data_IF_390337581309
#
_entry.id   IF_390337581309
#
_cell.length_a   1.000
_cell.length_b   1.000
_cell.length_c   1.000
_cell.angle_alpha   90.00
_cell.angle_beta   90.00
_cell.angle_gamma   90.00
#
_symmetry.space_group_name_H-M   'P 1'
#
loop_
_entity.id
_entity.type
_entity.pdbx_description
1 polymer ?
#
# COMPACT_ATOMS: atom_id res chain seq x y z
N UNK A 1 -4.56 -23.68 -27.35
CA UNK A 1 -4.10 -23.51 -26.44
C UNK A 1 -3.24 -21.73 -27.04
N UNK A 2 -4.09 -20.48 -26.96
CA UNK A 2 -3.69 -19.07 -27.60
C UNK A 2 -2.55 -19.04 -25.84
N UNK A 3 -1.88 -18.20 -26.62
CA UNK A 3 -0.39 -17.51 -25.61
C UNK A 3 -1.53 -16.69 -24.90
N UNK A 4 -1.45 -16.20 -23.89
CA UNK A 4 -1.86 -15.33 -23.00
C UNK A 4 -0.85 -14.19 -23.02
N UNK A 5 -1.27 -13.29 -24.16
CA UNK A 5 -0.45 -12.25 -23.88
C UNK A 5 0.00 -11.35 -22.93
N UNK A 6 1.35 -11.03 -23.05
CA UNK A 6 2.10 -10.30 -21.65
C UNK A 6 2.20 -8.99 -21.70
N UNK A 7 0.84 -8.75 -22.57
CA UNK A 7 0.93 -6.85 -22.00
C UNK A 7 -0.88 -6.86 -20.94
N UNK A 8 -0.53 -6.03 -20.60
CA UNK A 8 -1.64 -5.89 -19.77
C UNK A 8 -2.96 -6.03 -20.57
N UNK A 9 -3.89 -6.17 -19.89
CA UNK A 9 -5.46 -5.64 -20.52
C UNK A 9 -5.61 -4.20 -20.49
N UNK A 10 -6.29 -3.77 -21.88
CA UNK A 10 -6.24 -2.17 -22.50
C UNK A 10 -7.23 -1.71 -20.66
N UNK A 11 -7.99 -1.82 -20.11
CA UNK A 11 -8.86 -0.79 -19.12
C UNK A 11 -7.39 -0.77 -17.97
N UNK A 12 -6.91 -1.98 -17.53
CA UNK A 12 -5.65 -1.38 -16.81
C UNK A 12 -4.46 -0.69 -17.33
N UNK A 13 -4.34 -0.59 -18.59
CA UNK A 13 -3.37 0.68 -19.12
C UNK A 13 -3.86 1.96 -19.26
N UNK A 14 -5.20 2.22 -19.47
CA UNK A 14 -6.15 3.19 -19.22
C UNK A 14 -6.22 3.72 -17.96
N UNK A 15 -6.54 2.95 -16.79
CA UNK A 15 -6.33 3.22 -15.27
C UNK A 15 -4.96 3.53 -15.12
N UNK A 16 -3.75 3.14 -15.58
CA UNK A 16 -2.93 3.24 -14.82
C UNK A 16 -2.40 4.34 -15.46
N UNK A 17 -2.51 4.78 -16.97
CA UNK A 17 -2.39 6.17 -17.02
C UNK A 17 -3.01 7.14 -16.50
N UNK A 18 -4.57 7.33 -16.46
CA UNK A 18 -4.92 8.14 -15.63
C UNK A 18 -4.33 8.54 -14.20
N UNK A 19 -4.04 7.26 -13.34
CA UNK A 19 -3.61 6.94 -12.21
C UNK A 19 -2.36 8.17 -12.38
N UNK A 20 -1.32 7.80 -13.43
CA UNK A 20 -0.05 8.79 -13.55
C UNK A 20 -0.20 10.02 -13.48
N UNK A 21 -1.25 10.97 -14.74
CA UNK A 21 -1.85 12.14 -14.83
C UNK A 21 -1.69 12.55 -13.34
N UNK A 22 -2.74 11.70 -12.58
CA UNK A 22 -3.44 12.32 -11.35
C UNK A 22 -2.04 12.29 -10.18
N UNK A 23 -1.10 11.37 -10.63
CA UNK A 23 -0.13 11.76 -9.52
C UNK A 23 0.64 12.45 -10.06
N UNK A 24 1.48 12.69 -11.13
CA UNK A 24 2.06 14.13 -11.33
C UNK A 24 1.13 15.46 -10.92
N UNK A 25 0.07 15.45 -11.40
CA UNK A 25 -0.48 16.88 -10.47
C UNK A 25 -0.54 16.38 -8.88
N UNK A 26 -0.32 15.48 -7.90
CA UNK A 26 -0.27 15.62 -6.54
C UNK A 26 1.25 15.23 -6.27
N UNK A 27 1.84 15.65 -6.80
CA UNK A 27 3.89 15.55 -6.89
C UNK A 27 3.64 17.37 -6.80
N UNK A 28 3.20 17.71 -8.11
CA UNK A 28 3.40 19.62 -8.01
C UNK A 28 2.71 20.05 -6.74
N UNK A 29 1.62 19.58 -6.77
CA UNK A 29 0.93 20.22 -5.47
C UNK A 29 1.99 20.06 -4.18
N UNK A 30 2.37 18.51 -3.93
CA UNK A 30 3.38 18.38 -2.50
C UNK A 30 4.80 19.29 -2.61
N UNK A 31 5.24 19.64 -3.68
CA UNK A 31 6.43 20.02 -4.19
C UNK A 31 6.13 21.55 -4.06
N UNK A 32 4.93 21.98 -4.02
CA UNK A 32 4.37 23.42 -3.33
C UNK A 32 4.37 23.71 -2.52
N UNK A 33 4.17 22.59 -1.32
CA UNK A 33 3.65 22.71 -0.37
C UNK A 33 4.85 23.59 0.50
N UNK A 34 4.83 24.21 2.04
CA UNK A 34 5.80 24.77 2.71
C UNK A 34 6.83 23.89 3.60
N UNK A 35 7.91 23.96 2.77
CA UNK A 35 8.98 23.21 3.78
C UNK A 35 9.54 23.60 5.02
N UNK A 36 8.62 23.78 5.72
CA UNK A 36 8.67 24.07 7.61
C UNK A 36 9.08 23.21 8.17
N UNK A 37 10.15 23.75 9.46
CA UNK A 37 10.76 23.07 10.47
C UNK A 37 9.63 22.46 11.23
N UNK A 38 9.60 21.22 11.49
CA UNK A 38 8.87 20.24 12.60
C UNK A 38 9.35 19.35 13.37
N UNK A 39 9.04 19.80 14.75
CA UNK A 39 9.21 18.80 15.50
C UNK A 39 8.61 17.58 15.69
N UNK A 40 9.27 16.67 15.92
CA UNK A 40 8.85 14.94 15.67
C UNK A 40 9.61 14.07 16.82
N UNK A 41 8.55 13.72 17.83
CA UNK A 41 8.93 13.01 18.53
C UNK A 41 8.74 11.31 18.10
N UNK A 42 10.12 10.72 18.46
CA UNK A 42 10.05 9.75 17.55
C UNK A 42 9.76 8.38 19.13
N UNK A 43 9.06 7.78 18.68
CA UNK A 43 9.17 6.40 19.60
C UNK A 43 9.05 5.11 19.23
N UNK A 44 10.52 4.27 19.05
CA UNK A 44 10.32 3.18 18.48
C UNK A 44 10.32 2.05 19.41
N UNK A 45 9.19 2.11 20.26
CA UNK A 45 8.99 0.96 21.37
C UNK A 45 10.29 0.62 22.42
N UNK A 46 11.21 1.38 22.30
CA UNK A 46 12.46 0.88 23.29
C UNK A 46 12.48 2.06 24.84
N UNK A 47 10.90 2.40 24.70
CA UNK A 47 10.87 2.90 26.05
C UNK A 47 11.71 4.43 26.06
N UNK A 48 12.34 5.21 25.50
CA UNK A 48 13.11 5.80 25.02
C UNK A 48 12.77 7.22 24.27
N UNK A 49 11.65 7.71 23.93
CA UNK A 49 11.30 8.67 23.08
C UNK A 49 12.44 9.32 22.70
N UNK A 50 13.05 9.64 21.47
CA UNK A 50 13.83 10.95 21.10
C UNK A 50 12.71 12.04 20.43
N UNK A 51 13.68 13.23 20.27
CA UNK A 51 13.04 14.27 19.50
C UNK A 51 14.04 14.26 18.40
N UNK A 52 13.27 14.67 17.28
CA UNK A 52 13.94 15.28 15.79
C UNK A 52 13.59 16.42 15.34
N UNK A 53 14.12 16.87 14.43
CA UNK A 53 13.59 18.02 13.93
C UNK A 53 13.32 17.78 12.12
N UNK A 54 12.32 17.51 11.77
CA UNK A 54 12.29 17.39 10.53
C UNK A 54 11.68 18.75 9.27
N UNK A 55 11.18 18.55 8.10
CA UNK A 55 10.64 18.92 6.94
C UNK A 55 9.20 18.58 7.07
N UNK A 56 8.15 19.66 6.89
CA UNK A 56 6.58 19.32 6.36
C UNK A 56 6.43 19.19 5.38
N UNK A 57 5.84 18.34 4.62
CA UNK A 57 5.83 17.88 3.36
C UNK A 57 6.94 16.86 3.04
N UNK A 58 7.86 16.51 3.37
CA UNK A 58 9.13 16.37 3.30
C UNK A 58 9.46 14.91 4.22
N UNK A 59 9.38 15.79 5.14
CA UNK A 59 10.02 14.06 6.04
C UNK A 59 8.79 12.93 5.96
N UNK A 60 9.56 11.84 6.30
CA UNK A 60 8.45 10.58 6.33
C UNK A 60 8.78 9.76 7.65
N UNK A 61 7.84 9.04 7.90
CA UNK A 61 8.23 8.18 8.99
C UNK A 61 9.11 6.95 8.56
N UNK A 62 8.92 6.45 7.29
CA UNK A 62 10.18 5.64 6.76
C UNK A 62 11.36 6.09 6.86
N UNK A 63 11.82 7.40 6.19
CA UNK A 63 12.88 7.62 6.48
C UNK A 63 13.85 7.77 7.51
N UNK A 64 13.14 7.95 8.84
CA UNK A 64 13.80 7.39 10.25
C UNK A 64 14.17 6.45 10.91
N UNK A 65 13.64 5.89 9.84
CA UNK A 65 13.98 3.89 10.20
C UNK A 65 15.60 3.58 9.43
N UNK A 66 15.82 4.44 9.03
CA UNK A 66 17.36 4.08 8.48
C UNK A 66 18.34 4.38 10.01
N UNK A 67 18.28 4.86 10.23
CA UNK A 67 18.88 5.04 11.76
C UNK A 67 18.60 4.31 12.85
N UNK A 68 17.41 3.10 12.85
CA UNK A 68 17.01 2.21 13.85
C UNK A 68 17.14 1.12 13.95
N UNK A 69 17.87 0.35 15.17
CA UNK A 69 18.67 -1.03 14.62
C UNK A 69 17.38 -2.32 13.92
N UNK A 70 18.61 -2.79 12.82
CA UNK A 70 17.57 -3.75 11.86
C UNK A 70 16.75 -5.11 12.35
N UNK A 71 17.09 -5.25 13.71
CA UNK A 71 15.95 -5.83 14.79
C UNK A 71 14.75 -5.42 14.97
N UNK A 72 14.83 -4.27 14.97
CA UNK A 72 13.64 -3.57 15.21
C UNK A 72 12.54 -2.71 13.75
N UNK A 73 13.57 -2.60 12.62
CA UNK A 73 13.24 -1.99 11.34
C UNK A 73 12.80 -2.84 10.73
N UNK A 74 13.25 -3.67 10.84
CA UNK A 74 12.61 -4.66 9.66
C UNK A 74 11.46 -5.77 9.70
N UNK A 75 10.64 -5.44 11.13
CA UNK A 75 9.52 -6.17 11.47
C UNK A 75 8.12 -4.70 11.67
N UNK A 76 8.51 -3.51 11.43
CA UNK A 76 7.95 -2.28 11.19
C UNK A 76 7.17 -2.35 10.29
N UNK A 77 5.39 -2.48 9.66
CA UNK A 77 4.76 -2.49 8.81
C UNK A 77 4.51 -0.87 8.80
N UNK A 78 3.62 -0.43 9.58
CA UNK A 78 2.80 0.74 9.37
C UNK A 78 3.32 1.55 10.79
N UNK A 79 3.32 3.19 10.23
CA UNK A 79 3.43 4.06 11.65
C UNK A 79 2.27 4.36 12.18
N UNK A 80 2.21 5.45 13.52
CA UNK A 80 0.95 5.92 13.94
C UNK A 80 1.54 7.31 14.60
N UNK A 81 0.51 8.03 13.96
CA UNK A 81 0.84 9.71 14.07
C UNK A 81 -0.02 9.97 15.59
N UNK A 82 0.11 10.36 16.36
CA UNK A 82 -0.07 10.82 18.23
C UNK A 82 -0.76 9.79 18.67
N UNK A 83 -0.49 8.89 18.21
CA UNK A 83 -0.90 7.43 18.66
C UNK A 83 -2.61 7.20 18.13
N UNK A 84 -3.06 7.68 17.10
CA UNK A 84 -4.15 8.15 17.05
C UNK A 84 -4.61 7.59 15.63
N UNK A 85 -3.90 7.82 14.35
CA UNK A 85 -3.93 7.70 13.07
C UNK A 85 -2.95 6.67 12.44
N UNK A 86 -2.89 5.87 11.74
CA UNK A 86 -2.16 4.85 10.77
C UNK A 86 -1.69 5.48 9.48
N UNK A 87 -0.37 5.42 9.41
CA UNK A 87 0.58 6.65 8.37
C UNK A 87 1.50 6.22 7.77
N UNK A 88 1.10 5.88 6.37
CA UNK A 88 1.89 4.89 5.65
C UNK A 88 3.45 5.31 6.01
N UNK A 89 5.06 4.79 5.84
CA UNK A 89 5.95 4.93 5.83
C UNK A 89 6.77 5.68 4.78
N UNK A 90 5.72 5.95 3.79
CA UNK A 90 6.75 6.78 2.59
C UNK A 90 5.20 8.12 2.42
N UNK A 91 4.49 8.37 3.39
CA UNK A 91 3.70 9.68 3.62
C UNK A 91 4.50 10.55 3.95
N UNK A 92 4.31 11.77 3.81
CA UNK A 92 4.85 12.85 4.23
C UNK A 92 4.21 13.32 6.03
N UNK A 93 5.10 13.63 6.56
CA UNK A 93 4.82 14.76 7.84
C UNK A 93 4.14 15.98 7.72
N UNK A 94 2.93 16.53 8.65
CA UNK A 94 2.20 17.60 7.88
C UNK A 94 2.96 18.83 8.63
N UNK A 95 3.20 18.45 9.95
CA UNK A 95 3.52 19.08 11.08
C UNK A 95 3.93 18.80 12.27
N UNK A 96 4.32 19.24 13.56
CA UNK A 96 4.98 18.74 14.49
C UNK A 96 4.06 17.25 15.07
N UNK A 97 4.40 16.41 15.40
CA UNK A 97 3.54 15.17 15.96
C UNK A 97 4.47 14.19 16.77
N UNK A 98 3.77 13.25 17.42
CA UNK A 98 4.45 12.12 17.60
C UNK A 98 4.38 11.03 16.70
N UNK A 99 5.63 10.14 15.82
CA UNK A 99 5.63 9.08 15.37
C UNK A 99 5.77 7.79 16.32
N UNK A 100 5.05 6.90 16.19
CA UNK A 100 4.89 5.86 16.61
C UNK A 100 5.64 4.88 15.90
N UNK A 101 5.80 3.36 16.32
CA UNK A 101 5.33 2.36 14.72
C UNK A 101 4.84 0.92 15.02
N UNK A 102 4.30 0.43 14.39
CA UNK A 102 3.18 -0.94 14.78
C UNK A 102 4.24 -1.96 14.01
N UNK A 103 4.86 -3.01 14.50
CA UNK A 103 5.20 -4.23 13.76
C UNK A 103 4.36 -5.35 13.34
N UNK A 104 4.33 -6.25 12.40
CA UNK A 104 3.80 -7.08 11.93
C UNK A 104 2.92 -8.19 13.76
N UNK A 105 3.65 -7.81 14.63
CA UNK A 105 2.89 -8.72 16.14
C UNK A 105 2.03 -7.73 16.58
N UNK A 106 1.58 -6.21 16.41
CA UNK A 106 0.54 -5.53 16.35
C UNK A 106 -0.74 -5.92 15.65
N UNK A 107 -1.97 -5.64 16.54
CA UNK A 107 -2.90 -6.14 15.57
C UNK A 107 -3.28 -4.96 14.32
N UNK A 108 -3.22 -4.05 14.88
CA UNK A 108 -3.10 -2.63 13.43
C UNK A 108 -2.01 -3.37 12.82
N UNK A 109 -1.11 -3.03 12.86
CA UNK A 109 0.39 -3.56 12.02
C UNK A 109 -0.07 -5.08 11.90
N UNK A 110 -0.58 -6.21 11.88
CA UNK A 110 -0.88 -7.29 11.11
C UNK A 110 -1.88 -6.97 10.44
N UNK A 111 -3.05 -6.10 10.84
CA UNK A 111 -4.07 -5.95 9.94
C UNK A 111 -3.81 -5.20 8.52
N UNK A 112 -3.23 -3.71 8.46
CA UNK A 112 -2.60 -3.53 7.38
C UNK A 112 -1.47 -4.27 6.77
N UNK A 113 -0.85 -4.96 7.08
CA UNK A 113 0.04 -6.08 6.45
C UNK A 113 -1.25 -7.38 5.93
N UNK A 114 -2.00 -7.35 6.08
CA UNK A 114 -3.11 -8.37 6.05
C UNK A 114 -4.24 -7.63 4.43
N UNK A 115 -4.25 -6.77 4.92
CA UNK A 115 -4.83 -5.41 3.66
C UNK A 115 -4.42 -5.24 2.55
N UNK A 116 -2.90 -5.00 2.61
CA UNK A 116 -2.09 -4.49 1.61
C UNK A 116 -1.68 -6.35 0.83
N UNK A 117 -1.40 -7.59 1.96
CA UNK A 117 -1.63 -8.84 1.38
C UNK A 117 -3.00 -9.24 0.34
N UNK A 118 -3.94 -8.70 0.86
CA UNK A 118 -5.13 -9.04 0.43
C UNK A 118 -5.24 -8.44 -0.90
N UNK A 119 -4.51 -7.34 -1.29
CA UNK A 119 -4.60 -6.62 -3.23
C UNK A 119 -3.69 -7.24 -3.83
N UNK A 120 -2.63 -7.89 -3.24
CA UNK A 120 -1.20 -8.52 -4.02
C UNK A 120 -2.35 -10.08 -4.65
N UNK A 121 -2.81 -10.52 -3.88
CA UNK A 121 -3.84 -11.64 -4.55
C UNK A 121 -4.99 -11.19 -5.28
N UNK A 122 -5.25 -10.21 -4.79
CA UNK A 122 -6.39 -9.21 -5.95
C UNK A 122 -5.93 -9.02 -7.62
N UNK A 123 -4.49 -8.86 -7.43
CA UNK A 123 -4.10 -8.51 -8.56
C UNK A 123 -3.79 -9.85 -9.58
N UNK A 124 -3.21 -10.44 -8.50
CA UNK A 124 -3.34 -12.08 -9.71
C UNK A 124 -3.83 -12.60 -9.84
N UNK A 125 -5.36 -12.27 -8.77
CA UNK A 125 -6.50 -13.00 -9.17
C UNK A 125 -7.37 -12.54 -10.73
N UNK A 126 -7.22 -11.15 -10.67
CA UNK A 126 -7.94 -10.38 -12.02
C UNK A 126 -6.93 -10.15 -12.90
N UNK A 127 -5.44 -10.73 -13.21
CA UNK A 127 -4.35 -10.95 -14.20
C UNK A 127 -4.83 -12.54 -14.58
N UNK A 128 -4.92 -13.63 -13.60
CA UNK A 128 -4.82 -14.61 -13.97
C UNK A 128 -6.49 -15.41 -14.53
N UNK A 129 -7.53 -14.06 -14.54
CA UNK A 129 -9.02 -14.70 -14.58
C UNK A 129 -9.43 -13.50 -14.99
N UNK A 130 -8.98 -12.47 -15.02
CA UNK A 130 -9.83 -11.54 -15.87
C UNK A 130 -11.42 -10.97 -14.63
N UNK A 131 -11.00 -11.56 -13.22
CA UNK A 131 -12.63 -11.06 -12.18
C UNK A 131 -12.44 -9.36 -12.19
N UNK A 132 -13.61 -9.84 -11.85
CA UNK A 132 -13.63 -7.99 -10.74
C UNK A 132 -13.37 -8.39 -9.04
N UNK A 133 -13.13 -7.26 -8.82
CA UNK A 133 -12.90 -7.70 -7.29
C UNK A 133 -13.60 -6.91 -6.64
N UNK A 134 -14.06 -7.22 -5.52
CA UNK A 134 -15.43 -6.59 -4.24
C UNK A 134 -15.05 -6.38 -3.33
N UNK A 135 -14.30 -7.25 -2.67
CA UNK A 135 -14.52 -6.59 -1.12
C UNK A 135 -12.66 -8.05 -0.15
N UNK A 136 -11.76 -6.97 0.47
CA UNK A 136 -10.42 -7.86 0.12
C UNK A 136 -10.15 -7.73 1.92
N UNK A 137 -10.99 -7.79 2.91
CA UNK A 137 -10.48 -7.59 3.92
C UNK A 137 -9.49 -8.60 4.96
N UNK A 138 -8.41 -7.97 5.72
CA UNK A 138 -7.93 -8.47 7.04
C UNK A 138 -9.08 -9.24 7.74
N UNK A 139 -8.30 -10.47 8.20
CA UNK A 139 -8.68 -11.21 9.46
C UNK A 139 -7.61 -11.98 10.26
N UNK A 140 -8.66 -11.79 11.43
CA UNK A 140 -7.51 -12.62 12.50
C UNK A 140 -6.67 -14.14 11.95
N UNK A 141 -6.98 -14.16 10.94
CA UNK A 141 -6.53 -15.78 10.56
C UNK A 141 -5.60 -15.42 9.00
N UNK A 142 -5.62 -14.42 8.37
CA UNK A 142 -4.89 -14.16 7.24
C UNK A 142 -5.93 -13.13 6.78
N UNK A 143 -6.45 -13.16 5.29
CA UNK A 143 -6.92 -12.20 4.52
C UNK A 143 -7.82 -13.22 3.09
N UNK A 144 -9.20 -12.77 2.61
CA UNK A 144 -9.35 -13.17 1.95
C UNK A 144 -9.64 -12.00 0.54
N UNK A 145 -9.97 -12.32 -0.67
CA UNK A 145 -10.78 -11.40 -1.76
C UNK A 145 -11.84 -11.84 -2.45
N UNK A 146 -12.96 -11.15 -2.29
CA UNK A 146 -14.28 -11.84 -3.25
C UNK A 146 -14.20 -11.32 -4.36
N UNK A 147 -14.41 -11.87 -5.41
CA UNK A 147 -14.28 -11.98 -6.65
C UNK A 147 -15.13 -12.51 -7.25
N UNK A 148 -15.76 -11.64 -8.83
CA UNK A 148 -16.47 -12.54 -9.80
C UNK A 148 -15.81 -12.71 -11.11
N UNK A 149 -15.83 -14.34 -10.88
CA UNK A 149 -15.24 -14.41 -12.42
C UNK A 149 -16.38 -14.93 -13.46
N UNK A 150 -15.72 -14.38 -14.54
CA UNK A 150 -16.76 -14.04 -15.76
C UNK A 150 -16.88 -15.65 -16.11
N UNK A 151 -18.27 -15.53 -16.61
CA UNK A 151 -19.37 -17.05 -16.87
C UNK A 151 -19.57 -17.79 -15.53
N UNK A 152 -19.47 -17.00 -14.37
CA UNK A 152 -19.70 -17.82 -13.26
C UNK A 152 -19.05 -19.17 -13.08
N UNK A 153 -17.83 -19.14 -13.40
CA UNK A 153 -16.57 -20.07 -13.04
C UNK A 153 -15.88 -20.20 -11.38
N UNK A 154 -16.21 -21.35 -11.16
CA UNK A 154 -15.57 -21.33 -9.58
C UNK A 154 -14.02 -21.93 -9.70
N UNK A 155 -13.24 -21.11 -8.61
CA UNK A 155 -11.67 -21.37 -8.70
C UNK A 155 -12.12 -22.57 -8.14
N UNK A 156 -11.28 -23.45 -8.80
CA UNK A 156 -10.43 -24.84 -8.46
C UNK A 156 -9.05 -25.45 -8.06
N UNK A 157 -8.86 -26.39 -7.40
CA UNK A 157 -7.46 -27.17 -7.38
C UNK A 157 -6.57 -26.68 -8.14
N UNK A 158 -6.59 -26.88 -9.64
CA UNK A 158 -6.05 -26.58 -10.60
C UNK A 158 -5.63 -25.45 -11.27
N UNK A 159 -6.44 -24.52 -10.17
CA UNK A 159 -5.69 -22.85 -10.09
C UNK A 159 -4.46 -22.34 -9.35
N UNK A 160 -4.48 -23.29 -8.23
CA UNK A 160 -3.20 -22.99 -7.13
C UNK A 160 -1.93 -22.53 -7.88
N UNK A 161 -1.48 -23.44 -8.90
CA UNK A 161 -0.09 -23.53 -9.06
C UNK A 161 0.29 -22.23 -10.01
N UNK A 162 -0.97 -21.81 -11.13
CA UNK A 162 -1.03 -20.64 -11.75
C UNK A 162 -0.84 -19.43 -10.98
N UNK A 163 -2.03 -19.53 -10.00
CA UNK A 163 -2.01 -18.34 -8.98
C UNK A 163 -0.60 -17.84 -8.02
N UNK A 164 0.11 -19.25 -7.40
CA UNK A 164 1.00 -19.05 -6.87
C UNK A 164 2.54 -18.22 -7.60
N UNK A 165 2.42 -19.07 -8.81
CA UNK A 165 3.19 -18.53 -10.33
C UNK A 165 3.38 -16.85 -10.50
N UNK A 166 1.94 -16.28 -10.57
CA UNK A 166 1.18 -15.55 -10.81
C UNK A 166 1.84 -13.82 -9.36
N UNK A 167 1.45 -14.37 -8.34
CA UNK A 167 1.65 -13.82 -7.14
C UNK A 167 3.46 -13.52 -6.52
N UNK A 168 4.29 -15.17 -7.04
CA UNK A 168 5.66 -14.55 -7.05
C UNK A 168 6.15 -13.84 -8.03
N UNK A 169 5.41 -13.68 -9.10
CA UNK A 169 5.84 -12.66 -10.40
C UNK A 169 5.82 -11.12 -9.18
N UNK A 170 3.93 -11.25 -9.35
CA UNK A 170 4.42 -9.64 -8.66
C UNK A 170 5.10 -9.24 -7.38
N UNK A 171 5.31 -9.89 -6.37
CA UNK A 171 6.52 -9.91 -5.54
C UNK A 171 7.78 -9.49 -5.87
N UNK A 172 8.28 -10.45 -7.36
CA UNK A 172 9.85 -9.99 -7.98
C UNK A 172 9.63 -8.49 -8.07
N UNK A 173 8.49 -8.13 -9.01
CA UNK A 173 8.64 -6.42 -9.27
C UNK A 173 8.81 -5.54 -8.51
N UNK A 174 8.32 -5.93 -6.80
CA UNK A 174 8.79 -4.72 -6.29
C UNK A 174 8.05 -3.36 -5.97
N UNK A 175 6.62 -3.66 -6.63
CA UNK A 175 5.79 -2.56 -7.14
C UNK A 175 5.44 -1.94 -5.82
N UNK A 176 5.27 -0.48 -5.84
CA UNK A 176 5.19 0.83 -4.88
C UNK A 176 3.95 0.53 -4.35
N UNK A 177 3.14 0.78 -3.34
CA UNK A 177 2.53 1.15 -2.83
C UNK A 177 1.92 2.25 -2.67
N UNK A 178 0.86 3.35 -3.90
CA UNK A 178 1.19 4.51 -3.82
C UNK A 178 0.05 5.08 -3.29
N UNK A 179 -0.13 5.90 -2.27
CA UNK A 179 -1.50 6.34 -1.99
C UNK A 179 -1.89 7.99 -2.95
N UNK A 180 -3.21 7.67 -3.33
CA UNK A 180 -3.56 9.29 -4.03
C UNK A 180 -4.73 9.26 -3.22
N UNK A 181 -5.14 10.83 -2.78
CA UNK A 181 -6.51 10.86 -2.27
C UNK A 181 -7.07 11.83 -3.89
N UNK A 182 -8.35 11.33 -4.38
CA UNK A 182 -8.86 11.39 -5.70
C UNK A 182 -10.79 12.03 -5.49
N UNK A 183 -10.89 12.74 -6.27
CA UNK A 183 -12.16 13.19 -6.92
C UNK A 183 -13.13 11.93 -6.77
N UNK A 184 -14.27 11.71 -6.35
CA UNK A 184 -15.51 11.15 -6.64
C UNK A 184 -15.71 10.84 -8.36
N UNK A 185 -15.20 11.99 -9.21
CA UNK A 185 -15.39 12.41 -10.28
C UNK A 185 -14.33 11.25 -11.09
N UNK A 186 -13.26 11.38 -10.50
CA UNK A 186 -11.94 10.87 -10.89
C UNK A 186 -12.23 9.45 -10.51
N UNK A 187 -12.80 8.59 -9.74
CA UNK A 187 -12.75 7.50 -9.26
C UNK A 187 -14.11 6.57 -9.99
N UNK A 188 -14.86 7.66 -10.64
CA UNK A 188 -16.34 6.97 -11.58
C UNK A 188 -15.43 7.18 -12.63
N UNK A 189 -14.45 7.46 -13.13
CA UNK A 189 -13.77 7.45 -14.79
C UNK A 189 -12.54 6.59 -14.88
N UNK A 190 -12.29 5.73 -13.42
CA UNK A 190 -11.22 5.52 -13.23
C UNK A 190 -12.11 3.55 -13.12
N UNK A 191 -12.88 3.40 -12.89
CA UNK A 191 -13.50 2.32 -12.10
C UNK A 191 -15.16 2.25 -13.11
N UNK A 192 -14.98 3.21 -14.22
CA UNK A 192 -16.19 3.03 -15.40
C UNK A 192 -16.28 1.92 -16.18
#
# INVERSE_FOLDING_TARGET
MEAKSDSLPEIFIERNQLFEELWQEHLKELAAKPRTDITITLDIGDGKPSTITGKAWESTPGAFLKDVPKEISADIVIAKIDDKELWDLNRPLEKDCKVSYLPFNHPEGRDVFWHSSAHCLGEACELEFGCLLSHGPPTPQGFFYDMAIPNGRAVLPSDWAPLDKKAAQIFKERQSFDRLEVTKENLKKMFA
#
